data_IF_271191789698
#
_entry.id   IF_271191789698
#
_cell.length_a   1.000
_cell.length_b   1.000
_cell.length_c   1.000
_cell.angle_alpha   90.00
_cell.angle_beta   90.00
_cell.angle_gamma   90.00
#
_symmetry.space_group_name_H-M   'P 1'
#
loop_
_entity.id
_entity.type
_entity.pdbx_description
1 polymer ?
#
# COMPACT_ATOMS: atom_id res chain seq x y z
N UNK A 1 -3.09 20.76 -0.47
CA UNK A 1 -2.33 19.48 -0.13
C UNK A 1 -3.59 18.23 -0.38
N UNK A 2 -4.90 18.75 -0.92
CA UNK A 2 -6.02 17.82 -1.40
C UNK A 2 -5.63 17.05 -2.68
N UNK A 3 -4.96 17.62 -3.45
CA UNK A 3 -4.64 17.53 -5.12
C UNK A 3 -2.90 17.42 -5.48
N UNK A 4 -3.10 16.31 -6.07
CA UNK A 4 -1.70 16.28 -6.84
C UNK A 4 -1.84 16.14 -8.41
N UNK A 5 -0.61 17.00 -8.91
CA UNK A 5 -0.19 16.94 -10.31
C UNK A 5 0.34 16.14 -11.06
N UNK A 6 -0.28 15.81 -12.25
CA UNK A 6 0.65 14.80 -13.27
C UNK A 6 1.84 15.13 -12.93
N UNK A 7 2.60 16.25 -13.43
CA UNK A 7 3.84 16.31 -13.56
C UNK A 7 4.66 16.18 -12.89
N UNK A 8 4.47 15.62 -11.15
CA UNK A 8 5.32 14.75 -10.34
C UNK A 8 5.82 13.87 -11.44
N UNK A 9 4.97 12.60 -12.58
CA UNK A 9 5.79 12.13 -13.10
C UNK A 9 6.83 12.52 -14.05
N UNK A 10 6.53 13.78 -14.59
CA UNK A 10 8.37 14.10 -15.06
C UNK A 10 9.31 14.31 -14.57
N UNK A 11 9.49 14.12 -12.98
CA UNK A 11 10.37 14.69 -12.11
C UNK A 11 11.48 13.37 -11.98
N UNK A 12 12.83 13.76 -11.75
CA UNK A 12 13.34 12.32 -11.66
C UNK A 12 13.10 11.68 -10.64
N UNK A 13 13.17 10.44 -10.70
CA UNK A 13 12.75 9.39 -9.73
C UNK A 13 13.96 9.07 -8.37
N UNK A 14 13.81 9.49 -7.09
CA UNK A 14 14.71 9.35 -5.88
C UNK A 14 14.32 8.18 -5.95
N UNK A 15 15.32 7.15 -5.21
CA UNK A 15 15.25 5.81 -4.32
C UNK A 15 15.63 6.25 -2.91
N UNK A 16 14.96 5.41 -1.92
CA UNK A 16 15.63 5.41 -0.71
C UNK A 16 16.90 4.60 -0.82
N UNK A 17 18.20 4.92 0.56
CA UNK A 17 19.55 4.09 0.54
C UNK A 17 19.23 2.91 1.83
N UNK A 18 19.14 1.27 1.26
CA UNK A 18 19.27 0.23 2.40
C UNK A 18 20.74 1.11 3.00
N UNK A 19 20.21 1.01 4.04
CA UNK A 19 21.41 1.29 5.48
C UNK A 19 21.54 -0.24 6.49
N UNK A 20 20.70 -1.39 6.22
CA UNK A 20 20.56 -2.48 7.46
C UNK A 20 19.28 -3.19 6.94
N UNK A 21 19.97 -4.34 7.08
CA UNK A 21 19.05 -5.18 6.42
C UNK A 21 19.02 -6.60 7.74
N UNK A 22 18.10 -6.51 8.46
CA UNK A 22 17.70 -7.75 9.39
C UNK A 22 16.71 -8.62 9.75
N UNK A 23 17.32 -10.12 10.20
CA UNK A 23 16.14 -11.11 10.45
C UNK A 23 15.94 -11.17 12.14
N UNK A 24 14.64 -10.78 11.85
CA UNK A 24 14.34 -10.77 13.32
C UNK A 24 13.80 -11.74 13.94
N UNK A 25 12.93 -12.50 13.08
CA UNK A 25 12.22 -14.03 13.46
C UNK A 25 11.98 -14.79 12.43
N UNK A 26 11.91 -15.90 12.67
CA UNK A 26 12.02 -17.10 11.95
C UNK A 26 11.04 -18.05 12.73
N UNK A 27 10.21 -19.00 11.74
CA UNK A 27 8.92 -19.66 12.62
C UNK A 27 7.63 -19.45 11.65
N UNK A 28 6.59 -19.15 12.49
CA UNK A 28 5.33 -19.46 11.59
C UNK A 28 5.06 -17.90 11.03
N UNK A 29 5.83 -16.91 11.45
CA UNK A 29 6.28 -15.51 11.00
C UNK A 29 7.45 -15.56 10.43
N UNK A 30 8.27 -15.30 9.49
CA UNK A 30 9.49 -14.57 9.12
C UNK A 30 9.56 -13.05 8.96
N UNK A 31 9.97 -12.51 10.10
CA UNK A 31 10.21 -10.73 10.14
C UNK A 31 11.88 -10.59 9.79
N UNK A 32 11.47 -9.78 8.23
CA UNK A 32 12.72 -8.85 7.94
C UNK A 32 12.75 -7.00 7.91
N UNK A 33 13.98 -6.65 9.53
CA UNK A 33 13.27 -5.67 8.99
C UNK A 33 14.40 -4.79 8.30
N UNK A 34 14.49 -4.00 7.40
CA UNK A 34 14.71 -3.14 6.34
C UNK A 34 15.26 -1.54 7.55
N UNK A 35 16.49 -1.08 7.14
CA UNK A 35 16.01 0.14 7.35
C UNK A 35 16.86 1.39 6.47
N UNK A 36 16.39 2.07 5.77
CA UNK A 36 16.07 3.07 4.29
C UNK A 36 16.40 4.45 5.01
N UNK A 37 17.00 4.89 4.13
CA UNK A 37 17.31 6.25 4.34
C UNK A 37 17.11 7.21 2.91
N UNK A 38 16.45 8.76 2.81
CA UNK A 38 16.01 9.27 1.80
C UNK A 38 16.54 11.00 2.38
N UNK A 39 17.36 11.57 2.10
CA UNK A 39 17.99 12.59 2.50
C UNK A 39 18.28 12.84 3.69
N UNK A 40 16.95 13.32 4.71
CA UNK A 40 17.12 13.92 6.28
C UNK A 40 16.13 12.54 6.70
N UNK A 41 15.37 12.19 6.22
CA UNK A 41 14.22 10.83 6.36
C UNK A 41 14.64 9.32 6.20
N UNK A 42 14.34 9.23 7.91
CA UNK A 42 14.64 7.40 8.31
C UNK A 42 13.51 6.82 7.71
N UNK A 43 13.22 5.50 7.21
CA UNK A 43 12.10 4.45 6.69
C UNK A 43 12.68 3.18 7.73
N UNK A 44 12.03 2.94 9.02
CA UNK A 44 12.24 1.59 9.23
C UNK A 44 11.04 0.79 8.89
N UNK A 45 11.02 -0.50 8.16
CA UNK A 45 10.06 -1.32 7.41
C UNK A 45 10.60 -2.91 7.91
N UNK A 46 9.33 -3.51 8.52
CA UNK A 46 9.25 -4.88 9.10
C UNK A 46 8.41 -5.68 7.90
N UNK A 47 9.52 -5.90 7.32
CA UNK A 47 8.58 -6.90 6.07
C UNK A 47 8.57 -8.39 6.68
N UNK A 48 7.12 -8.60 7.01
CA UNK A 48 6.56 -9.65 7.40
C UNK A 48 5.73 -10.75 6.52
N UNK A 49 6.42 -12.04 6.83
CA UNK A 49 6.18 -12.86 5.78
C UNK A 49 5.24 -14.01 6.42
N UNK A 50 4.29 -14.64 5.97
CA UNK A 50 3.82 -15.86 6.66
C UNK A 50 3.66 -17.19 5.91
N UNK A 51 4.39 -18.32 7.03
CA UNK A 51 4.31 -19.67 6.78
C UNK A 51 2.89 -20.49 6.11
N UNK A 52 2.01 -20.15 6.25
CA UNK A 52 0.55 -20.35 6.11
C UNK A 52 -0.26 -19.75 5.31
N UNK A 53 0.26 -18.83 5.03
CA UNK A 53 -0.76 -17.18 4.26
C UNK A 53 0.35 -16.61 3.11
N UNK A 54 -0.65 -16.25 2.06
CA UNK A 54 0.40 -15.89 0.78
C UNK A 54 0.60 -14.18 1.05
N UNK A 55 -0.12 -13.47 2.07
CA UNK A 55 0.19 -12.24 2.20
C UNK A 55 1.53 -11.96 2.37
N UNK A 56 1.97 -10.85 2.22
CA UNK A 56 3.58 -10.33 2.54
C UNK A 56 2.94 -8.95 3.21
N UNK A 57 3.10 -8.58 4.98
CA UNK A 57 3.00 -6.98 5.26
C UNK A 57 4.18 -6.10 4.83
N UNK A 58 4.01 -4.99 4.70
CA UNK A 58 5.03 -3.88 5.30
C UNK A 58 4.80 -3.17 6.50
N UNK A 59 4.84 -3.41 7.14
CA UNK A 59 4.69 -2.65 8.81
C UNK A 59 5.56 -1.54 8.81
N UNK A 60 5.45 -0.22 8.63
CA UNK A 60 6.49 0.95 8.12
C UNK A 60 6.13 2.17 8.95
N UNK A 61 7.48 2.09 9.23
CA UNK A 61 7.42 3.52 10.81
C UNK A 61 8.18 4.50 9.52
N UNK A 62 7.85 5.92 9.29
CA UNK A 62 9.34 6.71 8.60
C UNK A 62 8.86 8.01 9.43
N UNK A 63 10.30 8.56 9.79
CA UNK A 63 10.16 9.96 10.40
C UNK A 63 10.63 10.74 9.07
N UNK A 64 9.88 11.50 8.28
CA UNK A 64 9.49 12.33 6.82
C UNK A 64 9.52 13.87 7.80
N UNK A 65 10.76 14.08 6.57
CA UNK A 65 11.39 15.70 7.39
C UNK A 65 11.24 16.55 5.27
N UNK A 66 10.85 16.02 4.33
CA UNK A 66 11.14 16.55 3.02
C UNK A 66 10.17 16.96 3.12
N UNK A 67 10.12 18.15 2.03
CA UNK A 67 9.52 19.20 1.70
C UNK A 67 9.10 18.85 0.02
N UNK A 68 7.52 18.93 -0.35
CA UNK A 68 7.54 18.97 -1.62
C UNK A 68 8.35 17.47 -2.42
N UNK A 69 8.03 16.48 -1.90
CA UNK A 69 8.34 15.33 -1.87
C UNK A 69 7.27 14.18 -1.80
N UNK A 70 6.98 13.85 -2.66
CA UNK A 70 5.81 12.97 -2.81
C UNK A 70 6.60 11.30 -3.01
N UNK A 71 6.07 10.79 -1.80
CA UNK A 71 6.55 9.25 -1.26
C UNK A 71 5.43 8.35 -1.50
N UNK A 72 5.59 7.16 -3.06
CA UNK A 72 4.84 6.16 -3.21
C UNK A 72 5.80 4.61 -3.08
N UNK A 73 5.19 4.03 -3.11
CA UNK A 73 5.26 2.25 -3.41
C UNK A 73 5.29 1.44 -4.63
N UNK A 74 5.66 1.18 -5.15
CA UNK A 74 5.15 0.70 -6.95
C UNK A 74 5.50 -0.73 -6.85
N UNK A 75 4.31 -1.61 -6.99
CA UNK A 75 4.53 -3.25 -7.55
C UNK A 75 4.12 -3.97 -8.77
N UNK A 76 5.69 -3.84 -9.28
CA UNK A 76 5.38 -4.94 -10.44
C UNK A 76 4.51 -6.24 -10.45
N UNK A 77 3.26 -6.27 -11.13
CA UNK A 77 2.91 -7.69 -11.00
C UNK A 77 2.80 -8.74 -12.37
N UNK A 78 2.90 -9.34 -12.78
CA UNK A 78 3.17 -10.58 -13.55
C UNK A 78 0.97 -11.09 -13.67
N UNK A 79 0.56 -10.01 -13.70
CA UNK A 79 -1.09 -9.77 -14.75
C UNK A 79 -1.17 -8.84 -15.49
N UNK A 80 -2.15 -9.21 -16.16
CA UNK A 80 -2.47 -8.05 -17.68
C UNK A 80 -3.81 -8.19 -17.60
N UNK A 81 -4.60 -7.37 -17.14
CA UNK A 81 -5.60 -6.83 -16.99
C UNK A 81 -6.19 -5.45 -17.54
N UNK A 82 -7.27 -5.43 -18.14
CA UNK A 82 -7.45 -4.35 -18.72
C UNK A 82 -8.24 -2.88 -17.52
N UNK A 83 -8.55 -3.54 -16.52
CA UNK A 83 -9.42 -2.93 -15.10
C UNK A 83 -8.64 -2.76 -13.98
N UNK A 84 -8.44 -2.71 -13.15
CA UNK A 84 -8.43 -2.82 -11.91
C UNK A 84 -9.84 -2.06 -10.96
N UNK A 85 -9.84 -3.34 -9.75
CA UNK A 85 -10.74 -2.72 -8.88
C UNK A 85 -10.67 -2.25 -7.65
N UNK A 86 -11.09 -1.49 -7.22
CA UNK A 86 -10.95 -0.36 -5.93
C UNK A 86 -11.82 -0.77 -5.22
N UNK A 87 -12.05 -0.77 -4.07
CA UNK A 87 -12.39 -0.62 -2.76
C UNK A 87 -13.38 0.72 -3.11
N UNK A 88 -14.08 1.39 -2.99
CA UNK A 88 -14.86 2.02 -2.34
C UNK A 88 -16.34 2.23 -1.30
N UNK A 89 -17.09 2.99 -0.88
CA UNK A 89 -18.22 3.22 0.27
C UNK A 89 -19.02 2.07 -0.73
N UNK A 90 -19.29 0.98 0.57
CA UNK A 90 -20.02 0.09 0.06
C UNK A 90 -20.07 -0.93 -1.10
N UNK A 91 -18.84 -0.65 -1.56
CA UNK A 91 -18.45 -2.07 -3.03
C UNK A 91 -17.34 -1.49 -3.20
N UNK A 92 -17.21 -2.19 -4.49
CA UNK A 92 -15.59 -1.53 -5.63
C UNK A 92 -16.28 -0.86 -6.73
N UNK A 93 -15.42 -0.24 -7.11
CA UNK A 93 -15.26 0.40 -8.73
C UNK A 93 -14.19 0.06 -9.74
N UNK A 94 -14.66 -0.54 -10.71
CA UNK A 94 -13.11 -0.65 -12.08
C UNK A 94 -13.37 0.46 -12.64
N UNK A 95 -11.88 0.46 -12.91
CA UNK A 95 -10.90 1.19 -13.57
C UNK A 95 -10.05 1.26 -14.46
N UNK A 96 -9.60 1.77 -15.49
CA UNK A 96 -8.89 0.95 -16.32
C UNK A 96 -7.55 1.58 -16.10
N UNK A 97 -6.67 -0.28 -16.65
CA UNK A 97 -5.15 0.37 -16.12
C UNK A 97 -4.36 0.86 -17.53
N UNK A 98 -4.95 1.58 -18.40
CA UNK A 98 -4.41 2.52 -19.89
C UNK A 98 -4.70 3.80 -19.84
N UNK A 99 -4.34 4.63 -20.32
CA UNK A 99 -4.42 5.82 -20.71
C UNK A 99 -4.42 6.23 -22.00
N UNK A 100 -5.70 5.63 -23.05
CA UNK A 100 -6.09 5.84 -23.92
C UNK A 100 -6.62 6.72 -24.20
N UNK A 101 -7.29 7.07 -23.75
CA UNK A 101 -8.13 8.96 -23.51
C UNK A 101 -7.82 9.50 -22.68
N UNK A 102 -8.43 11.18 -23.09
CA UNK A 102 -8.03 11.90 -22.08
C UNK A 102 -8.39 11.70 -20.72
N UNK A 103 -9.62 11.37 -20.73
CA UNK A 103 -10.39 10.95 -19.67
C UNK A 103 -9.80 9.74 -18.67
N UNK A 104 -8.97 8.72 -19.27
CA UNK A 104 -8.16 7.76 -18.64
C UNK A 104 -7.13 8.94 -17.90
N UNK A 105 -6.12 9.49 -19.18
CA UNK A 105 -4.86 10.26 -18.30
C UNK A 105 -5.33 11.01 -17.52
N UNK A 106 -6.73 11.64 -17.13
CA UNK A 106 -6.80 12.21 -16.23
C UNK A 106 -6.93 11.58 -14.63
N UNK A 107 -7.05 10.43 -14.97
CA UNK A 107 -7.00 9.37 -13.90
C UNK A 107 -5.92 8.84 -13.25
N UNK A 108 -4.57 9.68 -13.51
CA UNK A 108 -3.56 9.35 -13.16
C UNK A 108 -3.16 8.85 -11.64
N UNK A 109 -4.09 9.26 -10.73
CA UNK A 109 -4.31 9.14 -9.12
C UNK A 109 -5.01 9.26 -8.88
N UNK A 110 -5.71 8.23 -8.59
CA UNK A 110 -7.41 7.70 -8.24
C UNK A 110 -7.83 7.31 -6.28
N UNK A 111 -8.78 7.76 -5.74
CA UNK A 111 -8.86 7.24 -4.22
C UNK A 111 -9.26 5.83 -4.53
N UNK A 112 -8.88 4.99 -3.90
CA UNK A 112 -9.56 3.54 -3.33
C UNK A 112 -9.23 3.85 -1.88
N UNK A 113 -10.05 2.70 -1.08
CA UNK A 113 -9.91 2.40 0.03
C UNK A 113 -9.01 1.65 0.86
N UNK A 114 -9.52 0.21 1.33
CA UNK A 114 -8.57 -0.69 1.73
C UNK A 114 -7.87 -1.55 0.77
N UNK A 115 -8.56 -2.07 0.15
CA UNK A 115 -7.24 -2.28 -1.12
C UNK A 115 -7.82 -1.39 -2.48
N UNK A 116 -6.88 -2.39 -3.40
CA UNK A 116 -7.00 -2.16 -5.17
C UNK A 116 -6.75 -3.87 -5.20
N UNK A 117 -7.09 -4.01 -6.18
CA UNK A 117 -6.75 -5.63 -7.13
C UNK A 117 -7.07 -5.43 -8.65
N UNK A 118 -6.02 -6.65 -8.77
CA UNK A 118 -5.50 -6.24 -10.41
C UNK A 118 -5.29 -7.82 -10.61
N UNK A 119 -6.80 -8.54 -11.01
CA UNK A 119 -6.85 -10.06 -11.57
C UNK A 119 -7.35 -10.13 -12.81
N UNK A 120 -6.64 -11.37 -13.29
CA UNK A 120 -7.52 -12.39 -14.36
C UNK A 120 -8.03 -13.72 -14.09
N UNK A 121 -8.30 -14.04 -15.16
CA UNK A 121 -9.63 -15.55 -14.50
C UNK A 121 -8.60 -16.70 -13.65
N UNK A 122 -7.71 -16.62 -13.69
CA UNK A 122 -6.84 -17.66 -13.17
C UNK A 122 -6.14 -16.93 -11.85
N UNK A 123 -5.79 -15.78 -11.87
CA UNK A 123 -4.82 -15.12 -10.77
C UNK A 123 -5.18 -13.50 -10.47
N UNK A 124 -5.00 -12.93 -9.26
CA UNK A 124 -4.60 -11.69 -9.09
C UNK A 124 -3.58 -11.71 -7.84
N UNK A 125 -3.68 -10.04 -7.78
CA UNK A 125 -2.70 -9.79 -7.20
C UNK A 125 -3.26 -8.37 -6.68
N UNK A 126 -3.42 -8.79 -5.27
CA UNK A 126 -4.51 -7.19 -4.49
C UNK A 126 -3.67 -6.62 -3.51
N UNK A 127 -3.53 -5.39 -3.43
CA UNK A 127 -2.61 -4.53 -2.43
C UNK A 127 -3.13 -3.58 -1.78
N UNK A 128 -2.95 -4.38 -0.11
CA UNK A 128 -4.34 -3.63 0.78
C UNK A 128 -3.27 -2.48 1.68
N UNK A 129 -4.03 -2.27 1.92
CA UNK A 129 -3.34 -0.83 3.22
C UNK A 129 -4.86 -0.41 4.44
N UNK A 130 -3.89 0.07 5.30
CA UNK A 130 -4.58 0.43 6.81
C UNK A 130 -4.92 1.94 6.65
N UNK A 131 -4.31 2.99 6.06
CA UNK A 131 -4.62 3.98 5.90
C UNK A 131 -4.49 5.36 4.75
N UNK A 132 -3.97 4.48 3.66
CA UNK A 132 -3.22 5.17 2.43
C UNK A 132 -4.67 5.10 1.65
N UNK A 133 -5.05 6.21 1.00
CA UNK A 133 -6.59 6.23 -0.35
C UNK A 133 -5.97 6.41 -1.95
N UNK A 134 -5.30 6.81 -2.02
CA UNK A 134 -4.56 6.89 -3.08
C UNK A 134 -3.85 6.58 -3.81
N UNK A 135 -3.73 5.73 -5.17
CA UNK A 135 -3.73 4.81 -5.96
C UNK A 135 -3.46 5.19 -7.30
N UNK A 136 -2.59 4.53 -7.87
CA UNK A 136 -2.38 4.68 -9.47
C UNK A 136 -2.10 3.28 -9.38
N UNK A 137 -2.77 2.62 -10.81
CA UNK A 137 -2.39 1.40 -11.47
C UNK A 137 -2.43 1.52 -12.93
N UNK A 138 -1.40 1.34 -13.41
CA UNK A 138 -0.77 1.49 -14.92
C UNK A 138 -0.38 0.41 -15.70
N UNK A 139 -1.34 -0.26 -16.60
CA UNK A 139 -0.62 -1.62 -16.75
C UNK A 139 -0.50 -2.71 -16.14
N UNK A 140 0.32 -3.33 -15.56
CA UNK A 140 0.37 -4.40 -14.52
C UNK A 140 1.44 -3.73 -13.56
N UNK A 141 1.56 -2.47 -12.74
CA UNK A 141 2.06 -2.19 -11.83
C UNK A 141 1.06 -1.50 -11.27
N UNK A 142 0.92 -1.87 -9.86
CA UNK A 142 0.36 -1.20 -9.14
C UNK A 142 0.78 -0.51 -7.97
N UNK A 143 0.37 0.76 -7.78
CA UNK A 143 1.19 2.10 -7.01
C UNK A 143 0.26 2.73 -5.84
N UNK A 144 1.07 2.83 -4.57
CA UNK A 144 0.17 3.26 -3.66
C UNK A 144 1.11 4.70 -3.31
N UNK A 145 -0.06 5.69 -2.90
CA UNK A 145 0.72 7.16 -2.60
C UNK A 145 0.61 6.83 -0.88
N UNK A 146 1.90 7.08 -0.46
CA UNK A 146 2.14 7.42 1.17
C UNK A 146 2.35 8.93 1.51
N UNK A 147 3.08 9.12 1.56
CA UNK A 147 3.40 10.50 1.92
C UNK A 147 3.31 11.85 0.67
N UNK A 148 3.08 12.86 0.64
CA UNK A 148 2.48 13.92 -0.34
C UNK A 148 3.50 15.12 -0.04
N UNK A 149 3.74 15.36 1.35
CA UNK A 149 4.57 16.43 1.64
C UNK A 149 4.37 17.71 1.19
N UNK A 150 3.11 18.24 1.32
CA UNK A 150 2.82 19.62 0.73
C UNK A 150 3.06 20.69 1.81
N UNK A 151 3.13 22.12 1.19
CA UNK A 151 3.51 23.24 2.22
C UNK A 151 2.72 24.56 1.95
N UNK A 152 1.23 23.87 1.68
CA UNK A 152 0.21 24.62 1.22
C UNK A 152 -0.84 24.15 1.71
N UNK A 153 -1.89 24.08 2.76
CA UNK A 153 -2.37 25.60 3.52
C UNK A 153 -0.88 25.44 4.66
N UNK A 154 -0.55 24.23 5.26
CA UNK A 154 0.31 23.64 6.13
C UNK A 154 1.74 23.78 5.53
N UNK A 155 2.43 24.69 6.00
CA UNK A 155 4.17 24.48 5.72
C UNK A 155 4.77 23.23 6.25
N UNK A 156 4.30 23.26 7.40
CA UNK A 156 4.95 21.83 8.32
C UNK A 156 4.07 20.57 7.65
N UNK A 157 3.41 20.51 6.50
CA UNK A 157 2.25 18.92 6.49
C UNK A 157 3.27 18.04 6.47
N UNK A 158 2.99 16.86 6.85
CA UNK A 158 4.08 15.67 6.83
C UNK A 158 4.66 15.17 6.96
N UNK A 159 5.32 16.65 7.99
CA UNK A 159 7.02 16.24 8.22
C UNK A 159 6.69 16.03 9.76
N UNK A 160 6.28 14.57 10.05
CA UNK A 160 6.12 14.25 11.69
C UNK A 160 6.78 12.33 11.31
N UNK A 161 6.57 11.65 12.42
CA UNK A 161 6.57 10.18 11.97
C UNK A 161 5.23 9.95 11.83
N UNK A 162 5.19 8.81 10.54
CA UNK A 162 4.21 8.21 10.14
C UNK A 162 4.42 6.81 10.52
N UNK A 163 2.89 6.26 11.02
CA UNK A 163 3.29 4.66 11.09
C UNK A 163 1.73 4.25 10.25
N UNK A 164 1.99 3.17 9.22
CA UNK A 164 0.93 2.87 7.78
C UNK A 164 1.56 0.93 7.43
N UNK A 165 0.70 0.39 7.66
CA UNK A 165 1.24 -1.05 7.09
C UNK A 165 0.42 -0.97 5.40
N UNK A 166 1.08 -1.59 4.63
CA UNK A 166 0.46 -2.23 3.12
C UNK A 166 0.64 -3.20 2.99
N UNK A 167 0.13 -4.37 1.96
CA UNK A 167 0.52 -5.74 2.28
C UNK A 167 0.24 -5.74 0.78
N UNK A 168 0.87 -7.11 0.12
CA UNK A 168 0.88 -7.61 -0.86
C UNK A 168 0.26 -8.90 -0.79
N UNK A 169 -1.06 -9.14 -1.71
CA UNK A 169 -1.34 -10.53 -1.43
C UNK A 169 -2.06 -11.08 -2.38
N UNK A 170 -1.38 -12.22 -2.99
CA UNK A 170 -1.06 -13.26 -4.49
C UNK A 170 -2.53 -13.98 -3.94
N UNK A 171 -3.75 -13.87 -5.11
CA UNK A 171 -4.89 -14.93 -5.00
C UNK A 171 -4.83 -15.65 -5.73
N UNK A 172 -5.89 -16.73 -5.99
CA UNK A 172 -6.25 -17.51 -7.34
C UNK A 172 -7.73 -17.03 -7.62
N UNK A 173 -7.63 -17.30 -9.11
CA UNK A 173 -8.69 -16.65 -9.88
C UNK A 173 -9.22 -15.11 -9.39
N UNK A 174 -10.33 -14.76 -9.73
CA UNK A 174 -10.71 -13.18 -9.91
C UNK A 174 -11.21 -12.96 -8.62
N UNK A 175 -11.28 -11.47 -8.51
CA UNK A 175 -11.58 -10.60 -7.13
C UNK A 175 -12.53 -11.45 -6.67
N UNK A 176 -13.94 -11.64 -7.00
CA UNK A 176 -15.19 -12.46 -6.64
C UNK A 176 -14.75 -13.66 -5.79
N UNK A 177 -14.37 -14.45 -6.32
CA UNK A 177 -13.91 -15.91 -6.07
C UNK A 177 -13.19 -15.58 -4.67
N UNK A 178 -11.79 -14.67 -4.64
CA UNK A 178 -10.73 -14.65 -3.61
C UNK A 178 -10.98 -13.72 -2.27
N UNK A 179 -10.84 -14.22 -1.11
CA UNK A 179 -10.87 -14.17 0.19
C UNK A 179 -10.32 -12.15 0.20
N UNK A 180 -9.90 -11.22 -0.95
CA UNK A 180 -9.59 -9.82 -0.30
C UNK A 180 -10.01 -8.95 -0.18
N UNK A 181 -11.27 -9.10 -0.04
CA UNK A 181 -11.86 -8.27 1.01
C UNK A 181 -11.82 -8.30 2.40
N UNK A 182 -11.61 -10.05 2.50
CA UNK A 182 -11.83 -10.43 4.53
C UNK A 182 -10.55 -9.98 4.84
N UNK A 183 -9.28 -10.32 4.19
CA UNK A 183 -7.84 -10.05 4.44
C UNK A 183 -8.08 -8.21 4.46
N UNK A 184 -8.67 -7.68 3.85
CA UNK A 184 -8.51 -6.36 3.96
C UNK A 184 -9.37 -5.83 4.94
N UNK A 185 -10.29 -6.18 5.61
CA UNK A 185 -10.94 -5.73 6.99
C UNK A 185 -10.18 -6.74 8.37
N UNK A 186 -9.37 -7.84 7.75
CA UNK A 186 -8.66 -8.41 8.92
C UNK A 186 -7.23 -6.98 9.18
N UNK A 187 -6.74 -6.52 7.84
CA UNK A 187 -5.93 -5.71 8.41
C UNK A 187 -5.93 -4.40 8.92
N UNK A 188 -7.61 -4.01 8.59
CA UNK A 188 -7.77 -2.77 9.05
C UNK A 188 -8.92 -2.46 10.29
N UNK A 189 -9.30 -3.66 10.89
CA UNK A 189 -10.35 -4.37 11.88
C UNK A 189 -9.62 -5.36 12.79
N UNK A 190 -8.13 -5.40 13.29
CA UNK A 190 -7.06 -6.73 13.90
C UNK A 190 -8.14 -6.99 15.17
N UNK A 191 -8.36 -8.62 15.55
CA UNK A 191 -8.99 -8.52 16.67
C UNK A 191 -8.46 -8.38 18.12
N UNK A 192 -9.36 -8.02 18.65
CA UNK A 192 -8.94 -7.73 20.10
C UNK A 192 -9.33 -8.79 21.23
N UNK A 193 -8.33 -8.91 21.45
CA UNK A 193 -8.58 -9.50 23.03
C UNK A 193 -8.39 -8.76 24.29
N UNK A 194 -8.63 -9.84 24.96
CA UNK A 194 -8.96 -9.03 26.73
C UNK A 194 -8.76 -10.39 27.38
N UNK A 195 -7.71 -10.32 28.68
CA UNK A 195 -7.74 -11.61 29.29
C UNK A 195 -8.62 -10.90 30.39
N UNK A 196 -9.43 -12.81 30.59
CA UNK A 196 -10.31 -12.00 31.51
C UNK A 196 -10.09 -13.20 32.89
N UNK A 197 -10.12 -12.66 34.23
CA UNK A 197 -9.87 -13.56 35.16
C UNK A 197 -10.76 -14.56 35.14
N UNK A 198 -10.91 -15.57 35.16
CA UNK A 198 -11.80 -16.63 35.36
C UNK A 198 -12.29 -16.88 37.02
N UNK A 199 -13.37 -16.42 37.43
CA UNK A 199 -13.87 -16.71 38.89
C UNK A 199 -13.93 -18.20 39.00
N UNK A 200 -12.95 -19.03 39.37
CA UNK A 200 -13.18 -20.10 39.89
C UNK A 200 -14.32 -20.84 40.70
N UNK A 201 -15.17 -21.04 40.28
CA UNK A 201 -17.01 -21.87 41.00
C UNK A 201 -16.53 -22.55 42.07
#
# INVERSE_FOLDING_TARGET
AWDVDIYYKEKPYHKFVLKERQVLSQGEQAVIRQIWEFNKSLLTQDMVVYAKEARIDFKTSVDWKEKQVFLKTYFPVDVHAKEASYEIQFGNVKRPTHSNTEWDFARFEVPGHKWVDLSESGYGVALLNDCKYGYDVQENVIGLSLIKSAIRPDETADRKVHHFTYSLYPHMGTLEGSDVQKKAVFLNMPVLTKAVKGSAG
#
